data_IF_651615159069
#
_entry.id   IF_651615159069
#
_cell.length_a   1.000
_cell.length_b   1.000
_cell.length_c   1.000
_cell.angle_alpha   90.00
_cell.angle_beta   90.00
_cell.angle_gamma   90.00
#
_symmetry.space_group_name_H-M   'P 1'
#
loop_
_entity.id
_entity.type
_entity.pdbx_description
1 polymer ?
#
# COMPACT_ATOMS: atom_id res chain seq x y z
N UNK A 1 8.40 -11.57 3.12
CA UNK A 1 8.46 -11.94 3.82
C UNK A 1 6.83 -12.24 3.87
N UNK A 2 6.32 -13.43 4.65
CA UNK A 2 4.75 -13.80 4.98
C UNK A 2 4.18 -12.97 5.48
N UNK A 3 2.61 -13.00 4.70
CA UNK A 3 1.60 -11.88 5.89
C UNK A 3 0.95 -13.08 7.02
N UNK A 4 1.28 -13.10 7.77
CA UNK A 4 0.29 -13.81 9.00
C UNK A 4 -0.97 -13.33 9.47
N UNK A 5 -1.34 -13.79 10.20
CA UNK A 5 -2.61 -13.95 10.82
C UNK A 5 -3.11 -12.48 11.44
N UNK A 6 -2.06 -12.19 12.29
CA UNK A 6 -1.93 -10.49 12.42
C UNK A 6 -1.95 -9.13 11.12
N UNK A 7 -1.56 -9.46 10.81
CA UNK A 7 -0.79 -9.20 9.09
C UNK A 7 -2.26 -8.22 8.50
N UNK A 8 -2.77 -10.02 7.65
CA UNK A 8 -4.24 -9.92 7.24
C UNK A 8 -5.55 -9.21 8.43
N UNK A 9 -4.96 -9.23 9.48
CA UNK A 9 -6.20 -8.54 10.54
C UNK A 9 -6.43 -7.08 10.05
N UNK A 10 -4.93 -6.46 10.78
CA UNK A 10 -4.57 -5.27 10.31
C UNK A 10 -5.06 -4.78 9.19
N UNK A 11 -4.76 -5.54 7.65
CA UNK A 11 -4.95 -4.99 6.36
C UNK A 11 -6.67 -4.35 6.24
N UNK A 12 -7.42 -5.99 6.95
CA UNK A 12 -8.73 -5.32 6.91
C UNK A 12 -9.16 -4.64 7.95
N UNK A 13 -8.48 -4.30 8.83
CA UNK A 13 -8.87 -2.83 9.95
C UNK A 13 -8.68 -1.36 8.54
N UNK A 14 -7.44 -1.90 8.38
CA UNK A 14 -7.46 -0.48 7.52
C UNK A 14 -8.10 0.10 5.97
N UNK A 15 -8.43 -1.41 5.34
CA UNK A 15 -9.57 -1.14 4.13
C UNK A 15 -10.65 -0.88 4.55
N UNK A 16 -11.05 -1.57 5.59
CA UNK A 16 -12.73 -1.08 5.72
C UNK A 16 -12.74 0.22 5.97
N UNK A 17 -11.89 0.48 6.77
CA UNK A 17 -12.05 2.29 6.89
C UNK A 17 -11.86 2.83 5.86
N UNK A 18 -10.78 2.90 5.04
CA UNK A 18 -10.84 3.39 3.54
C UNK A 18 -12.14 3.08 2.90
N UNK A 19 -12.70 2.37 2.26
CA UNK A 19 -14.40 2.12 2.08
C UNK A 19 -14.74 3.03 2.76
N UNK A 20 -15.11 2.78 4.38
CA UNK A 20 -16.36 3.88 4.72
C UNK A 20 -16.00 5.12 4.09
N UNK A 21 -14.60 5.51 4.09
CA UNK A 21 -14.54 6.93 3.51
C UNK A 21 -15.00 6.75 2.20
N UNK A 22 -14.93 6.14 1.22
CA UNK A 22 -14.60 6.07 -0.14
C UNK A 22 -16.76 6.16 -0.32
N UNK A 23 -17.38 5.39 0.33
CA UNK A 23 -18.72 5.44 0.00
C UNK A 23 -19.65 6.55 0.80
N UNK A 24 -18.69 7.47 1.42
CA UNK A 24 -19.28 8.56 2.01
C UNK A 24 -20.13 8.65 2.96
N UNK A 25 -19.96 7.23 3.78
CA UNK A 25 -20.42 7.10 5.23
C UNK A 25 -20.09 8.29 6.42
N UNK A 26 -21.07 8.54 7.24
CA UNK A 26 -20.49 9.65 8.33
C UNK A 26 -19.61 8.93 9.50
N UNK A 27 -18.49 10.27 9.59
CA UNK A 27 -17.27 9.50 10.21
C UNK A 27 -17.95 8.49 12.03
N UNK A 28 -19.10 8.80 12.13
CA UNK A 28 -19.54 8.51 13.52
C UNK A 28 -19.90 7.38 13.36
N UNK A 29 -20.29 6.41 11.83
CA UNK A 29 -20.48 5.20 11.63
C UNK A 29 -19.09 4.42 10.94
N UNK A 30 -18.17 5.27 11.07
CA UNK A 30 -16.98 4.41 10.95
C UNK A 30 -16.70 3.36 11.92
N UNK A 31 -15.76 2.08 11.15
CA UNK A 31 -15.30 1.51 12.36
C UNK A 31 -14.07 2.04 13.69
N UNK A 32 -14.58 1.50 14.48
CA UNK A 32 -13.28 1.92 15.52
C UNK A 32 -12.04 1.15 15.17
N UNK A 33 -10.93 1.94 15.30
CA UNK A 33 -9.85 0.64 15.46
C UNK A 33 -9.64 0.01 16.83
N UNK A 34 -9.60 -1.73 17.06
CA UNK A 34 -9.50 -2.18 18.38
C UNK A 34 -8.50 -1.52 19.27
N UNK A 35 -8.57 -1.30 20.24
CA UNK A 35 -7.10 -1.03 20.90
C UNK A 35 -6.59 -2.34 21.17
N UNK A 36 -4.73 -1.44 21.00
CA UNK A 36 -3.73 -2.07 20.73
C UNK A 36 -3.55 -2.58 19.39
N UNK A 37 -4.48 -2.11 18.75
CA UNK A 37 -4.46 -2.20 17.03
C UNK A 37 -3.53 -1.37 16.45
N UNK A 38 -2.56 -1.04 15.70
CA UNK A 38 -1.55 -0.07 14.96
C UNK A 38 -1.88 -0.27 13.45
N UNK A 39 -2.54 -0.38 12.43
CA UNK A 39 -2.36 -0.60 11.68
C UNK A 39 -0.74 0.09 10.45
N UNK A 40 -0.58 0.97 10.95
CA UNK A 40 0.85 1.72 10.91
C UNK A 40 1.83 0.52 10.89
N UNK A 41 1.59 -0.29 12.07
CA UNK A 41 2.89 -1.74 12.01
C UNK A 41 2.70 -2.35 10.64
N UNK A 42 2.19 -2.67 9.80
CA UNK A 42 1.92 -3.16 8.78
C UNK A 42 3.09 -2.78 7.41
N UNK A 43 3.09 -1.58 7.98
CA UNK A 43 4.57 -0.70 7.33
C UNK A 43 6.04 -1.52 6.85
N UNK A 44 6.21 -2.17 8.15
CA UNK A 44 7.28 -2.99 8.52
C UNK A 44 7.43 -4.33 7.30
N UNK A 45 6.45 -4.66 7.51
CA UNK A 45 6.43 -5.64 6.65
C UNK A 45 6.20 -5.56 5.11
N UNK A 46 5.04 -4.76 5.09
CA UNK A 46 5.09 -4.40 3.72
C UNK A 46 6.38 -3.29 2.42
N UNK A 47 6.72 -2.79 3.50
CA UNK A 47 8.30 -1.60 3.18
C UNK A 47 9.41 -2.78 2.74
N UNK A 48 9.59 -3.72 3.76
CA UNK A 48 10.40 -4.88 3.81
C UNK A 48 10.08 -5.55 2.35
N UNK A 49 8.91 -6.09 2.14
CA UNK A 49 8.54 -7.04 0.81
C UNK A 49 8.80 -6.03 -0.56
N UNK A 50 8.59 -5.01 -0.45
CA UNK A 50 9.12 -3.87 -1.40
C UNK A 50 10.16 -4.25 -1.75
N UNK A 51 11.28 -3.53 -0.34
CA UNK A 51 12.30 -3.53 -0.62
C UNK A 51 13.41 -4.89 -0.73
N UNK A 52 12.72 -6.05 -0.66
CA UNK A 52 13.51 -7.25 -0.80
C UNK A 52 13.53 -7.70 -2.60
N UNK A 53 12.50 -7.61 -2.71
CA UNK A 53 11.90 -7.21 -4.53
C UNK A 53 12.66 -6.67 -5.30
N UNK A 54 12.87 -5.18 -4.75
CA UNK A 54 13.50 -4.44 -5.15
C UNK A 54 15.34 -4.42 -5.28
N UNK A 55 15.56 -4.95 -4.13
CA UNK A 55 17.11 -5.75 -4.25
C UNK A 55 17.00 -6.68 -4.86
N UNK A 56 16.29 -7.75 -5.37
CA UNK A 56 16.85 -8.95 -5.94
C UNK A 56 16.08 -8.68 -7.46
N UNK A 57 15.58 -7.90 -7.73
CA UNK A 57 15.64 -7.21 -9.13
C UNK A 57 17.04 -5.94 -9.42
N UNK A 58 17.29 -5.25 -8.24
CA UNK A 58 18.92 -4.77 -8.73
C UNK A 58 19.52 -6.03 -9.12
N UNK A 59 20.08 -6.86 -8.04
CA UNK A 59 21.04 -8.12 -8.25
C UNK A 59 20.41 -9.17 -9.32
N UNK A 60 19.67 -8.75 -10.60
CA UNK A 60 19.46 -9.72 -11.55
C UNK A 60 20.12 -9.27 -12.24
N UNK A 61 21.29 -10.78 -13.37
CA UNK A 61 21.65 -10.59 -14.21
C UNK A 61 21.05 -10.88 -15.04
N UNK A 62 19.61 -11.40 -15.33
CA UNK A 62 18.80 -10.96 -16.25
C UNK A 62 17.37 -10.94 -15.92
N UNK A 63 16.62 -9.90 -16.60
CA UNK A 63 15.35 -9.23 -16.37
C UNK A 63 14.17 -9.80 -17.44
N UNK A 64 14.66 -10.65 -18.01
CA UNK A 64 13.61 -11.31 -18.67
C UNK A 64 13.03 -12.21 -17.75
N UNK A 65 13.38 -12.96 -16.69
CA UNK A 65 13.20 -13.91 -16.04
C UNK A 65 11.88 -13.15 -14.68
N UNK A 66 10.24 -13.20 -15.36
CA UNK A 66 9.59 -12.85 -14.42
C UNK A 66 9.86 -13.37 -12.78
N UNK A 67 9.25 -12.46 -12.22
CA UNK A 67 8.59 -12.77 -10.60
C UNK A 67 8.04 -13.88 -10.54
N UNK A 68 8.29 -14.77 -9.40
CA UNK A 68 7.56 -16.17 -9.47
C UNK A 68 6.38 -15.50 -8.66
N UNK A 69 5.21 -16.43 -8.77
CA UNK A 69 3.82 -16.00 -8.55
C UNK A 69 3.28 -15.72 -6.88
N UNK A 70 4.48 -16.39 -5.87
CA UNK A 70 4.56 -15.99 -4.44
C UNK A 70 4.77 -14.75 -4.26
N UNK A 71 5.97 -14.40 -4.60
CA UNK A 71 6.75 -13.19 -4.99
C UNK A 71 5.58 -11.58 -5.26
N UNK A 72 4.64 -12.28 -6.57
CA UNK A 72 3.63 -11.22 -7.01
C UNK A 72 2.88 -11.23 -5.86
N UNK A 73 2.00 -12.03 -5.11
CA UNK A 73 1.16 -12.28 -4.26
C UNK A 73 1.68 -11.49 -2.94
N UNK A 74 3.11 -11.84 -2.56
CA UNK A 74 2.98 -10.76 -1.54
C UNK A 74 3.53 -9.35 -1.66
N UNK A 75 3.99 -8.93 -2.87
CA UNK A 75 4.11 -7.22 -3.63
C UNK A 75 2.34 -6.91 -4.08
N UNK A 76 1.24 -7.71 -3.97
CA UNK A 76 -0.12 -7.50 -4.62
C UNK A 76 -0.63 -7.03 -3.31
N UNK A 77 0.02 -7.99 -1.90
CA UNK A 77 -1.16 -7.70 -0.44
C UNK A 77 0.15 -6.18 -0.49
N UNK A 78 0.89 -6.15 -0.18
CA UNK A 78 1.93 -5.06 -0.40
C UNK A 78 1.49 -3.71 -0.84
N UNK A 79 0.78 -3.78 -1.82
CA UNK A 79 0.34 -2.32 -2.76
C UNK A 79 -1.07 -2.25 -2.65
N UNK A 80 -2.03 -3.55 -2.07
CA UNK A 80 -3.16 -3.14 -1.43
C UNK A 80 -3.56 -2.58 -0.01
N UNK A 81 -2.18 -2.56 0.63
CA UNK A 81 -2.10 -1.94 2.30
C UNK A 81 -1.70 -1.00 1.75
N UNK A 82 -0.92 -0.35 1.10
CA UNK A 82 -0.82 0.85 0.85
C UNK A 82 -1.63 1.82 0.16
N UNK A 83 -2.01 1.34 -0.48
CA UNK A 83 -3.21 1.99 -1.05
C UNK A 83 -4.45 2.03 0.29
N UNK A 84 -4.94 1.48 0.67
CA UNK A 84 -5.74 1.13 1.63
C UNK A 84 -5.60 2.09 2.52
N UNK A 85 -4.37 2.32 3.07
CA UNK A 85 -3.71 3.02 4.08
C UNK A 85 -4.41 4.75 3.74
N UNK A 86 -3.97 4.96 2.28
CA UNK A 86 -4.37 6.19 1.80
C UNK A 86 -5.65 6.33 1.65
N UNK A 87 -6.39 5.37 1.18
CA UNK A 87 -8.32 5.35 1.60
C UNK A 87 -8.37 5.90 3.00
N UNK A 88 -8.11 4.79 4.30
CA UNK A 88 -7.93 4.88 5.10
C UNK A 88 -8.14 6.47 6.24
N UNK A 89 -6.94 7.60 5.14
CA UNK A 89 -7.15 8.51 6.21
C UNK A 89 -6.62 8.32 7.61
N UNK A 90 -5.76 7.23 7.68
CA UNK A 90 -4.98 7.21 9.09
C UNK A 90 -3.74 7.93 9.31
N UNK A 91 -3.44 9.06 8.76
CA UNK A 91 -2.55 9.66 8.95
C UNK A 91 -1.95 10.33 7.31
N UNK A 92 -2.56 11.15 7.47
CA UNK A 92 -2.25 12.77 5.91
C UNK A 92 -0.84 12.81 5.59
N UNK A 93 -0.22 13.06 6.56
CA UNK A 93 1.22 13.38 6.52
C UNK A 93 2.43 12.85 5.85
N UNK A 94 1.77 11.01 5.43
CA UNK A 94 2.65 10.42 5.02
C UNK A 94 1.95 9.54 3.56
N UNK A 95 0.56 10.50 3.30
CA UNK A 95 -0.08 9.85 2.21
C UNK A 95 0.72 9.66 0.87
N UNK A 96 1.12 10.58 0.94
CA UNK A 96 2.05 10.86 -1.13
C UNK A 96 3.38 10.01 -0.94
N UNK A 97 4.02 9.92 0.43
CA UNK A 97 4.79 9.20 -0.18
C UNK A 97 4.60 7.40 0.28
N UNK A 98 3.43 6.65 1.14
CA UNK A 98 2.37 5.65 1.00
C UNK A 98 1.97 5.50 -0.17
N UNK A 99 1.76 6.77 -1.06
CA UNK A 99 0.89 6.55 -2.76
C UNK A 99 1.92 6.51 -3.35
N UNK A 100 3.15 6.51 -3.32
CA UNK A 100 4.65 6.40 -4.45
C UNK A 100 4.70 5.06 -3.67
N UNK A 101 4.77 4.50 -2.48
CA UNK A 101 5.17 3.15 -2.47
C UNK A 101 3.96 1.83 -3.01
N UNK A 102 2.84 2.49 -2.79
CA UNK A 102 1.59 1.47 -3.56
C UNK A 102 1.76 1.56 -4.71
N UNK A 103 2.25 2.91 -5.46
CA UNK A 103 2.16 2.75 -7.22
C UNK A 103 3.72 2.13 -7.79
N UNK A 104 4.75 2.09 -7.23
CA UNK A 104 6.10 1.43 -7.04
C UNK A 104 5.56 -0.32 -7.35
N UNK A 105 4.95 -0.94 -5.95
CA UNK A 105 4.39 -2.10 -5.63
C UNK A 105 3.16 -2.72 -6.72
N UNK A 106 2.23 -2.05 -7.18
CA UNK A 106 1.49 -2.68 -8.22
C UNK A 106 2.34 -2.33 -9.44
N UNK A 107 3.26 -1.65 -9.65
CA UNK A 107 4.06 -1.89 -11.47
C UNK A 107 4.98 -2.92 -10.89
N UNK A 108 5.62 -3.69 -9.90
CA UNK A 108 6.27 -4.23 -9.68
C UNK A 108 5.21 -5.78 -9.53
N UNK A 109 4.28 -5.76 -9.20
CA UNK A 109 3.38 -6.49 -8.87
C UNK A 109 2.58 -6.66 -10.48
N UNK A 110 2.94 -6.23 -11.60
CA UNK A 110 2.40 -6.82 -12.67
C UNK A 110 0.64 -6.30 -12.84
N UNK A 111 0.94 -4.97 -11.97
CA UNK A 111 -0.59 -4.12 -12.35
C UNK A 111 -0.27 -2.89 -13.14
N UNK A 112 -0.28 -2.71 -14.03
CA UNK A 112 -0.09 -1.32 -14.86
C UNK A 112 -0.84 -0.24 -14.29
N UNK A 113 -2.20 -0.39 -14.69
CA UNK A 113 -3.40 0.51 -14.59
C UNK A 113 -3.43 0.84 -13.18
N UNK A 114 -3.63 -0.03 -12.34
CA UNK A 114 -3.42 0.38 -10.57
C UNK A 114 -1.89 1.46 -9.81
N UNK A 115 -0.82 1.20 -10.75
CA UNK A 115 0.03 1.76 -10.53
C UNK A 115 -0.19 3.46 -11.16
N UNK A 116 -0.38 3.05 -12.29
CA UNK A 116 -0.75 4.67 -13.34
C UNK A 116 -1.40 5.09 -12.55
N UNK A 117 -3.01 4.95 -11.53
CA UNK A 117 -3.54 5.79 -11.12
C UNK A 117 -3.00 6.77 -10.19
N UNK A 118 -2.42 5.70 -9.18
CA UNK A 118 -1.81 6.48 -8.30
C UNK A 118 -0.65 7.12 -8.47
N UNK A 119 0.20 7.12 -9.66
CA UNK A 119 1.42 7.92 -9.89
C UNK A 119 0.51 9.25 -10.60
N UNK A 120 -0.46 9.25 -11.06
CA UNK A 120 -0.93 10.82 -11.35
C UNK A 120 -2.01 11.18 -10.27
N UNK A 121 -1.91 10.70 -9.20
CA UNK A 121 -1.76 11.81 -8.19
C UNK A 121 -1.04 12.17 -7.17
N UNK A 122 0.24 11.96 -7.84
CA UNK A 122 1.48 12.31 -7.25
C UNK A 122 2.04 13.47 -7.70
N UNK A 123 1.58 13.84 -9.18
CA UNK A 123 1.84 14.96 -10.18
C UNK A 123 0.93 16.41 -9.71
N UNK A 124 0.24 16.28 -8.96
CA UNK A 124 -0.67 16.77 -8.21
C UNK A 124 0.39 17.59 -7.03
N UNK A 125 0.99 18.54 -7.63
CA UNK A 125 2.10 19.25 -6.61
C UNK A 125 0.74 20.08 -5.73
N UNK A 126 0.63 20.16 -4.22
CA UNK A 126 0.03 21.59 -4.10
C UNK A 126 0.70 22.65 -4.28
N UNK A 127 -0.20 24.03 -4.64
CA UNK A 127 0.47 25.01 -5.32
C UNK A 127 1.59 25.36 -4.51
N UNK A 128 2.94 25.68 -4.93
CA UNK A 128 4.12 25.98 -4.20
C UNK A 128 3.50 27.66 -3.99
N UNK A 129 3.59 27.74 -2.91
CA UNK A 129 3.39 29.40 -2.40
C UNK A 129 3.92 30.52 -3.98
N UNK A 130 3.14 31.94 -3.71
CA UNK A 130 3.63 32.65 -5.01
C UNK A 130 4.92 33.20 -4.07
#
# INVERSE_FOLDING_TARGET
MRPEFNSRRLFGITRSKGKMYELGLPEALHIAVPENSEPQELFVLTVGTLGDVAASLSDAENFDVPLTPPIVEELGFSASFFDAFCESRFSEAIARDTALLAASSYYLAGRPGSSLVLASQLEVVPDAPP
#
